data_IF_108877161365
#
_entry.id   IF_108877161365
#
_cell.length_a   1.000
_cell.length_b   1.000
_cell.length_c   1.000
_cell.angle_alpha   90.00
_cell.angle_beta   90.00
_cell.angle_gamma   90.00
#
_symmetry.space_group_name_H-M   'P 1'
#
loop_
_entity.id
_entity.type
_entity.pdbx_description
1 polymer ?
#
# COMPACT_ATOMS: atom_id res chain seq x y z
N UNK A 1 11.07 3.33 -12.86
CA UNK A 1 11.62 3.45 -12.04
C UNK A 1 13.40 3.53 -11.70
N UNK A 2 13.95 4.42 -11.10
CA UNK A 2 15.37 5.44 -11.10
C UNK A 2 15.65 4.15 -10.23
N UNK A 3 15.76 2.35 -10.18
CA UNK A 3 16.21 2.16 -8.75
C UNK A 3 18.26 2.18 -9.09
N UNK A 4 18.41 2.63 -8.03
CA UNK A 4 19.53 2.81 -7.77
C UNK A 4 20.35 1.30 -8.50
N UNK A 5 21.82 1.80 -9.07
CA UNK A 5 22.64 0.71 -10.28
C UNK A 5 23.01 -0.32 -9.40
N UNK A 6 22.59 -1.95 -9.37
CA UNK A 6 23.50 -2.65 -8.68
C UNK A 6 24.63 -2.73 -7.90
N UNK A 7 25.49 -1.81 -8.96
CA UNK A 7 26.76 -1.36 -8.50
C UNK A 7 27.29 -0.99 -7.36
N UNK A 8 25.89 0.00 -7.13
CA UNK A 8 26.48 0.63 -5.31
C UNK A 8 26.50 0.18 -4.15
N UNK A 9 25.55 -0.73 -4.45
CA UNK A 9 25.60 -1.91 -3.28
C UNK A 9 26.92 -2.39 -2.99
N UNK A 10 27.35 -2.92 -4.90
CA UNK A 10 28.60 -4.14 -4.60
C UNK A 10 29.98 -3.63 -4.30
N UNK A 11 29.49 -1.63 -4.47
CA UNK A 11 30.94 -1.33 -3.82
C UNK A 11 31.13 -0.64 -2.48
N UNK A 12 29.90 -0.53 -1.89
CA UNK A 12 29.26 -0.75 -0.15
C UNK A 12 30.20 -2.07 0.41
N UNK A 13 29.77 -3.30 -0.31
CA UNK A 13 29.94 -4.80 0.15
C UNK A 13 31.51 -5.02 0.38
N UNK A 14 32.04 -4.08 -0.67
CA UNK A 14 34.02 -4.36 -1.11
C UNK A 14 34.36 -3.76 0.11
N UNK A 15 33.66 -2.36 0.32
CA UNK A 15 34.59 -0.96 1.10
C UNK A 15 34.45 -1.69 2.54
N UNK A 16 33.59 -2.73 2.98
CA UNK A 16 33.31 -2.60 4.45
C UNK A 16 33.88 -4.04 4.57
N UNK A 17 34.35 -4.83 3.06
CA UNK A 17 34.93 -6.02 3.60
C UNK A 17 36.74 -5.99 4.06
N UNK A 18 37.19 -4.55 3.00
CA UNK A 18 37.92 -3.93 2.89
C UNK A 18 38.29 -3.37 4.79
N UNK A 19 37.52 -2.54 5.01
CA UNK A 19 37.55 -1.86 6.46
C UNK A 19 37.57 -2.84 7.31
N UNK A 20 37.01 -3.60 7.49
CA UNK A 20 37.07 -4.60 8.52
C UNK A 20 37.78 -5.94 8.64
N UNK A 21 38.55 -5.67 7.80
CA UNK A 21 39.95 -6.95 7.23
C UNK A 21 41.35 -6.03 7.97
N UNK A 22 40.65 -4.62 7.75
CA UNK A 22 41.97 -3.78 7.85
C UNK A 22 42.16 -3.31 9.07
N UNK A 23 40.96 -2.94 9.98
CA UNK A 23 40.87 -2.33 11.47
C UNK A 23 41.67 -3.15 12.40
N UNK A 24 41.45 -4.86 12.25
CA UNK A 24 42.56 -5.15 13.64
C UNK A 24 43.83 -5.80 13.47
N UNK A 25 44.54 -5.44 12.32
CA UNK A 25 45.70 -5.23 11.92
C UNK A 25 45.88 -3.75 12.48
N UNK A 26 45.34 -2.23 12.26
CA UNK A 26 45.91 -1.35 12.73
C UNK A 26 45.61 -1.05 14.06
N UNK A 27 44.16 -1.67 14.60
CA UNK A 27 44.30 -1.61 16.20
C UNK A 27 45.19 -2.53 17.28
N UNK A 28 46.13 -3.84 16.45
CA UNK A 28 46.06 -4.68 17.45
C UNK A 28 47.30 -4.12 17.97
N UNK A 29 48.39 -3.04 17.67
CA UNK A 29 49.45 -2.32 18.35
C UNK A 29 48.80 -1.76 19.76
N UNK A 30 47.58 -1.07 19.66
CA UNK A 30 47.23 -0.38 21.18
C UNK A 30 46.48 -1.39 22.03
N UNK A 31 45.53 -2.51 21.40
CA UNK A 31 44.44 -2.82 22.11
C UNK A 31 44.62 -4.32 22.35
N UNK A 32 45.46 -4.96 21.88
CA UNK A 32 46.26 -6.22 21.80
C UNK A 32 45.00 -6.91 21.46
N UNK A 33 44.61 -8.42 21.88
CA UNK A 33 43.99 -9.49 21.53
C UNK A 33 42.05 -8.73 21.63
N UNK A 34 42.01 -7.58 22.02
CA UNK A 34 40.67 -7.40 22.05
C UNK A 34 39.87 -6.37 21.10
N UNK A 35 41.00 -6.19 20.23
CA UNK A 35 40.81 -5.57 18.90
C UNK A 35 39.92 -6.55 17.88
N UNK A 36 40.11 -7.65 17.26
CA UNK A 36 39.26 -8.28 16.75
C UNK A 36 38.14 -8.37 17.28
N UNK A 37 37.34 -8.54 18.46
CA UNK A 37 36.36 -8.46 19.25
C UNK A 37 35.33 -7.45 19.01
N UNK A 38 36.00 -6.08 19.28
CA UNK A 38 35.25 -4.93 18.69
C UNK A 38 35.02 -4.56 17.46
N UNK A 39 36.10 -5.35 16.79
CA UNK A 39 35.98 -5.13 14.70
C UNK A 39 34.60 -6.08 14.94
N UNK A 40 34.32 -7.38 15.47
CA UNK A 40 33.27 -8.30 15.30
C UNK A 40 31.86 -7.28 15.30
N UNK A 41 31.76 -7.10 16.64
CA UNK A 41 30.74 -6.34 17.34
C UNK A 41 30.54 -5.19 16.46
N UNK A 42 31.20 -4.33 15.99
CA UNK A 42 31.28 -3.14 15.29
C UNK A 42 30.87 -3.42 13.74
N UNK A 43 31.45 -4.33 13.35
CA UNK A 43 30.57 -5.25 12.33
C UNK A 43 29.43 -5.76 12.07
N UNK A 44 28.64 -6.40 13.08
CA UNK A 44 27.20 -6.41 13.14
C UNK A 44 26.31 -5.57 13.08
N UNK A 45 26.73 -4.56 14.38
CA UNK A 45 26.26 -2.94 13.99
C UNK A 45 26.14 -2.23 12.66
N UNK A 46 27.24 -2.07 12.50
CA UNK A 46 27.23 -1.54 10.49
C UNK A 46 26.69 -2.26 9.46
N UNK A 47 26.12 -3.84 9.46
CA UNK A 47 26.11 -4.45 8.75
C UNK A 47 24.14 -4.07 8.63
N UNK A 48 23.62 -4.37 9.74
CA UNK A 48 22.42 -3.92 10.21
C UNK A 48 21.83 -2.83 9.73
N UNK A 49 22.99 -2.08 9.81
CA UNK A 49 22.23 -0.32 9.34
C UNK A 49 22.47 -0.12 8.07
N UNK A 50 23.29 -0.88 6.94
CA UNK A 50 23.57 -0.83 5.98
C UNK A 50 22.17 -1.51 5.43
N UNK A 51 21.36 -2.63 5.76
CA UNK A 51 20.94 -3.91 5.71
C UNK A 51 19.06 -2.57 5.66
N UNK A 52 18.67 -1.86 6.64
CA UNK A 52 17.97 -1.09 7.28
C UNK A 52 17.88 0.07 6.19
N UNK A 53 19.14 0.80 5.55
CA UNK A 53 19.10 1.54 4.79
C UNK A 53 18.80 1.41 3.59
N UNK A 54 18.71 0.23 3.07
CA UNK A 54 18.80 -0.51 1.83
C UNK A 54 17.09 -0.75 1.85
N UNK A 55 16.62 -0.70 3.02
CA UNK A 55 14.88 -1.46 2.56
C UNK A 55 14.28 0.31 2.99
N UNK A 56 14.85 1.04 3.63
CA UNK A 56 14.81 2.71 3.67
C UNK A 56 14.52 3.03 2.00
N UNK A 57 15.22 2.80 1.26
CA UNK A 57 15.31 3.05 -0.19
C UNK A 57 14.90 2.84 -0.86
N UNK A 58 13.76 2.48 -0.81
CA UNK A 58 12.65 2.05 -1.56
C UNK A 58 11.23 1.49 -0.46
N UNK A 59 10.64 2.62 -0.49
CA UNK A 59 9.77 2.78 1.07
C UNK A 59 8.24 2.58 0.45
N UNK A 60 8.11 2.20 -1.19
CA UNK A 60 6.81 2.11 -1.83
C UNK A 60 6.98 0.57 -2.73
N UNK A 61 8.03 -0.44 -2.15
CA UNK A 61 8.09 -1.39 -2.39
C UNK A 61 7.07 -2.60 -2.10
N UNK A 62 7.21 -4.36 -1.54
CA UNK A 62 6.51 -5.21 -1.39
C UNK A 62 6.94 -5.70 0.00
N UNK A 63 8.33 -5.20 0.59
CA UNK A 63 8.57 -5.75 2.17
C UNK A 63 7.56 -5.08 3.29
N UNK A 64 7.89 -5.51 3.64
CA UNK A 64 6.92 -5.60 5.38
C UNK A 64 7.02 -4.46 5.90
N UNK A 65 8.50 -3.64 5.85
CA UNK A 65 8.56 -2.31 6.65
C UNK A 65 7.97 -0.87 4.96
N UNK A 66 7.73 -1.52 4.04
CA UNK A 66 6.79 -0.62 3.15
C UNK A 66 5.62 -0.07 3.17
N UNK A 67 5.09 1.25 2.60
CA UNK A 67 4.33 1.45 2.80
C UNK A 67 2.98 0.82 1.94
N UNK A 68 1.80 1.09 2.65
CA UNK A 68 0.92 0.07 1.30
C UNK A 68 0.28 0.91 0.86
N UNK A 69 0.43 1.07 0.02
CA UNK A 69 0.20 2.25 -1.35
C UNK A 69 -1.36 1.55 -1.82
N UNK A 70 -1.10 0.36 -1.58
CA UNK A 70 -2.49 -0.49 -2.37
C UNK A 70 -3.51 0.10 -1.55
N UNK A 71 -3.56 -0.30 -0.02
CA UNK A 71 -4.29 -0.11 0.89
C UNK A 71 -4.80 1.31 0.77
N UNK A 72 -3.99 2.84 0.61
CA UNK A 72 -4.61 3.86 0.72
C UNK A 72 -4.90 4.38 -0.30
N UNK A 73 -4.73 3.43 -1.87
CA UNK A 73 -5.86 3.40 -2.87
C UNK A 73 -7.19 2.90 -2.82
N UNK A 74 -6.89 2.02 -2.08
CA UNK A 74 -8.38 1.22 -1.55
C UNK A 74 -9.41 1.92 -0.91
N UNK A 75 -8.84 2.68 0.12
CA UNK A 75 -9.36 3.90 1.03
C UNK A 75 -9.63 4.72 0.23
N UNK A 76 -8.33 5.78 -0.50
CA UNK A 76 -9.42 6.91 -1.23
C UNK A 76 -10.60 6.73 -2.42
N UNK A 77 -10.74 5.50 -3.32
CA UNK A 77 -11.77 4.89 -3.57
C UNK A 77 -13.03 4.84 -2.99
N UNK A 78 -13.15 3.86 -1.87
CA UNK A 78 -14.43 3.92 -0.94
C UNK A 78 -14.67 5.66 -0.71
N UNK A 79 -13.97 6.22 -0.28
CA UNK A 79 -14.09 7.73 0.14
C UNK A 79 -15.02 8.29 -0.69
N UNK A 80 -14.41 8.46 -1.73
CA UNK A 80 -14.60 9.01 -3.11
C UNK A 80 -16.49 8.58 -3.63
N UNK A 81 -16.36 7.12 -3.48
CA UNK A 81 -17.36 6.85 -4.05
C UNK A 81 -18.49 6.92 -2.85
N UNK A 82 -18.46 6.97 -1.59
CA UNK A 82 -19.26 6.94 -0.44
C UNK A 82 -19.59 8.88 -0.50
N UNK A 83 -18.80 9.38 -1.02
CA UNK A 83 -19.49 11.59 -1.69
C UNK A 83 -20.11 11.25 -2.65
N UNK A 84 -19.36 10.40 -3.87
CA UNK A 84 -20.43 10.56 -4.94
C UNK A 84 -21.79 10.14 -4.67
N UNK A 85 -22.34 8.95 -3.83
CA UNK A 85 -23.24 8.43 -3.41
C UNK A 85 -23.82 9.59 -2.77
N UNK A 86 -23.14 10.41 -1.10
CA UNK A 86 -24.04 11.08 -0.88
C UNK A 86 -25.01 12.37 -1.93
N UNK A 87 -23.70 12.89 -2.56
CA UNK A 87 -23.77 13.67 -3.50
C UNK A 87 -25.44 13.48 -4.42
N UNK A 88 -25.32 12.30 -5.03
CA UNK A 88 -26.69 11.96 -5.57
C UNK A 88 -28.06 11.99 -4.71
N UNK A 89 -27.87 11.76 -3.56
CA UNK A 89 -28.95 11.02 -2.46
C UNK A 89 -29.79 12.68 -1.89
N UNK A 90 -29.21 14.51 -2.07
CA UNK A 90 -29.63 15.53 -1.75
C UNK A 90 -31.15 15.83 -2.53
N UNK A 91 -31.13 15.77 -3.64
CA UNK A 91 -32.42 15.52 -4.67
C UNK A 91 -33.20 14.53 -4.40
N UNK A 92 -33.01 13.38 -4.22
CA UNK A 92 -33.62 11.73 -4.17
C UNK A 92 -34.35 11.95 -2.66
N UNK A 93 -33.55 12.52 -1.54
CA UNK A 93 -34.39 12.68 -0.10
C UNK A 93 -35.60 13.70 -0.19
N UNK A 94 -35.24 15.08 -1.18
CA UNK A 94 -36.44 15.94 -1.60
C UNK A 94 -36.70 15.66 -2.56
N UNK A 95 -36.95 14.49 -3.43
CA UNK A 95 -38.13 14.49 -4.29
C UNK A 95 -39.10 13.40 -3.25
N UNK A 96 -38.50 12.61 -2.53
CA UNK A 96 -39.18 11.04 -2.20
C UNK A 96 -40.02 12.11 -0.50
N UNK A 97 -39.43 12.93 0.05
CA UNK A 97 -40.03 13.51 0.65
C UNK A 97 -41.37 14.91 0.04
N UNK A 98 -41.12 15.19 -0.83
CA UNK A 98 -41.94 16.17 -1.46
C UNK A 98 -43.02 14.57 -2.15
N UNK A 99 -42.65 13.63 -2.45
CA UNK A 99 -43.77 12.87 -2.67
C UNK A 99 -44.41 12.08 -1.96
N UNK A 100 -44.37 11.59 -0.77
CA UNK A 100 -44.73 11.48 0.32
C UNK A 100 -45.39 12.64 1.18
N UNK A 101 -45.25 13.63 0.70
CA UNK A 101 -46.34 14.32 1.41
C UNK A 101 -46.95 15.25 0.14
N UNK A 102 -46.80 14.64 -0.85
CA UNK A 102 -47.99 14.82 -1.87
C UNK A 102 -49.00 13.64 -2.01
N UNK A 103 -49.00 12.33 -1.23
CA UNK A 103 -49.97 11.15 -1.10
C UNK A 103 -50.31 10.96 -2.59
N UNK A 104 -49.10 10.54 -3.09
CA UNK A 104 -49.06 10.34 -4.66
C UNK A 104 -48.97 8.60 -4.55
N UNK A 105 -49.77 7.72 -5.11
CA UNK A 105 -49.79 6.54 -5.13
C UNK A 105 -48.51 5.64 -6.34
N UNK A 106 -47.53 5.13 -5.47
CA UNK A 106 -46.50 5.07 -6.07
C UNK A 106 -46.48 4.24 -7.54
N UNK A 107 -45.83 4.56 -8.50
CA UNK A 107 -46.21 4.26 -10.15
C UNK A 107 -45.08 3.71 -10.13
N UNK A 108 -44.27 3.35 -9.55
CA UNK A 108 -43.20 2.46 -9.98
C UNK A 108 -42.96 1.12 -9.79
N UNK A 109 -43.59 0.78 -8.63
CA UNK A 109 -43.80 -0.62 -8.53
C UNK A 109 -44.93 -1.25 -9.61
N UNK A 110 -46.08 -0.42 -10.23
CA UNK A 110 -46.20 -1.02 -11.69
C UNK A 110 -45.56 -1.12 -12.76
N UNK A 111 -44.48 -0.69 -13.20
CA UNK A 111 -43.38 -0.78 -13.83
C UNK A 111 -42.51 -2.13 -13.78
N UNK A 112 -42.38 -2.15 -12.80
CA UNK A 112 -41.30 -3.39 -12.40
C UNK A 112 -42.40 -4.24 -12.66
N UNK A 113 -43.71 -4.47 -12.15
CA UNK A 113 -44.65 -5.77 -12.69
C UNK A 113 -44.94 -6.10 -14.14
N UNK A 114 -44.74 -4.91 -14.87
CA UNK A 114 -45.22 -4.72 -16.38
C UNK A 114 -43.97 -5.50 -17.16
N UNK A 115 -42.59 -5.25 -16.43
CA UNK A 115 -41.53 -5.87 -17.02
C UNK A 115 -41.51 -7.28 -16.41
N UNK A 116 -42.01 -7.68 -15.56
CA UNK A 116 -41.85 -9.05 -15.08
C UNK A 116 -43.10 -9.77 -15.86
N UNK A 117 -44.06 -9.57 -16.22
CA UNK A 117 -44.87 -10.13 -17.33
C UNK A 117 -43.85 -10.20 -18.31
N UNK A 118 -43.88 -9.40 -19.38
CA UNK A 118 -43.01 -9.26 -20.20
C UNK A 118 -41.93 -10.58 -20.06
N UNK A 119 -41.08 -10.26 -19.77
CA UNK A 119 -40.03 -11.86 -19.47
C UNK A 119 -40.71 -12.90 -19.41
N UNK A 120 -41.91 -13.03 -18.86
CA UNK A 120 -42.66 -14.40 -18.34
C UNK A 120 -43.53 -14.65 -19.94
N UNK A 121 -43.65 -14.00 -20.72
CA UNK A 121 -44.51 -14.43 -22.04
C UNK A 121 -43.37 -14.37 -22.77
N UNK A 122 -42.31 -14.05 -23.04
CA UNK A 122 -40.96 -14.61 -24.01
C UNK A 122 -40.74 -15.75 -23.73
N UNK A 123 -40.59 -16.09 -22.68
CA UNK A 123 -40.17 -17.91 -21.76
C UNK A 123 -41.25 -18.42 -21.67
N UNK A 124 -42.45 -18.79 -22.21
CA UNK A 124 -43.19 -19.57 -22.91
C UNK A 124 -43.22 -19.86 -24.42
N UNK A 125 -42.62 -19.37 -25.24
CA UNK A 125 -42.34 -19.23 -26.80
C UNK A 125 -40.54 -20.42 -27.10
N UNK A 126 -40.36 -21.49 -26.21
CA UNK A 126 -39.03 -22.20 -26.61
C UNK A 126 -39.73 -23.61 -25.74
#
# INVERSE_FOLDING_TARGET
STGMPKSYDFVHHVFFWIYFTMAPIVWSVTIGWFSPILSGISSGIITVIIHMGTALVDPFGTDIVDLPLNRFCETIEIQIHSINKRSKQPDLMNFAEFSSAKGLPDISNKNRRRNSRFVKLHMCEL
#
